data_IF_923630025831
#
_entry.id   IF_923630025831
#
_cell.length_a   1.000
_cell.length_b   1.000
_cell.length_c   1.000
_cell.angle_alpha   90.00
_cell.angle_beta   90.00
_cell.angle_gamma   90.00
#
_symmetry.space_group_name_H-M   'P 1'
#
loop_
_entity.id
_entity.type
_entity.pdbx_description
1 polymer ?
#
# COMPACT_ATOMS: atom_id res chain seq x y z
N UNK A 1 -2.27 46.27 -28.55
CA UNK A 1 -1.08 44.98 -28.68
C UNK A 1 -1.10 45.82 -27.07
N UNK A 2 -0.79 44.54 -26.58
CA UNK A 2 -0.94 42.97 -26.25
C UNK A 2 -0.73 42.51 -24.82
N UNK A 3 -2.37 41.56 -25.11
CA UNK A 3 -2.12 40.97 -23.67
C UNK A 3 -1.33 40.15 -23.33
N UNK A 4 -0.28 39.60 -22.30
CA UNK A 4 0.36 38.76 -22.10
C UNK A 4 0.07 37.48 -21.76
N UNK A 5 -0.33 36.95 -22.05
CA UNK A 5 -0.86 35.20 -21.02
C UNK A 5 0.39 34.61 -20.63
N UNK A 6 0.02 34.72 -19.17
CA UNK A 6 1.07 34.29 -18.46
C UNK A 6 1.20 32.70 -18.46
N UNK A 7 1.46 31.86 -19.45
CA UNK A 7 1.70 30.22 -19.02
C UNK A 7 2.03 29.62 -17.99
N UNK A 8 0.68 29.23 -16.79
CA UNK A 8 1.35 28.25 -15.72
C UNK A 8 2.01 26.92 -16.06
N UNK A 9 3.51 26.84 -16.63
CA UNK A 9 4.09 26.33 -16.28
C UNK A 9 3.43 24.77 -15.04
N UNK A 10 2.49 23.70 -15.59
CA UNK A 10 2.65 22.42 -14.94
C UNK A 10 3.73 22.27 -14.36
N UNK A 11 3.90 21.99 -12.35
CA UNK A 11 4.79 21.70 -11.56
C UNK A 11 4.89 20.06 -12.17
N UNK A 12 5.77 20.13 -12.44
CA UNK A 12 6.70 18.44 -12.75
C UNK A 12 6.23 17.31 -11.30
N UNK A 13 5.42 16.25 -12.24
CA UNK A 13 4.87 15.53 -11.10
C UNK A 13 6.16 15.08 -9.87
N UNK A 14 5.94 15.15 -8.54
CA UNK A 14 6.41 14.84 -7.68
C UNK A 14 7.23 13.28 -8.07
N UNK A 15 8.47 13.36 -7.69
CA UNK A 15 9.25 12.28 -8.17
C UNK A 15 8.78 10.82 -6.94
N UNK A 16 8.67 10.14 -7.76
CA UNK A 16 7.90 8.67 -6.54
C UNK A 16 9.03 7.91 -6.78
N UNK A 17 9.72 8.03 -5.10
CA UNK A 17 10.48 7.00 -4.75
C UNK A 17 9.54 5.38 -5.41
N UNK A 18 10.93 4.66 -5.86
CA UNK A 18 9.86 3.58 -6.96
C UNK A 18 9.88 2.66 -5.54
N UNK A 19 9.03 2.05 -5.64
CA UNK A 19 8.87 0.70 -4.81
C UNK A 19 9.85 -0.19 -5.44
N UNK A 20 10.29 -0.89 -4.66
CA UNK A 20 10.68 -2.20 -4.94
C UNK A 20 10.04 -3.09 -5.72
N UNK A 21 10.57 -2.71 -7.21
CA UNK A 21 10.09 -3.52 -8.50
C UNK A 21 9.47 -2.82 -9.49
N UNK A 22 9.46 -1.22 -9.59
CA UNK A 22 9.16 -0.33 -10.90
C UNK A 22 8.09 -0.64 -10.95
N UNK A 23 6.92 -1.01 -9.89
CA UNK A 23 5.35 -0.77 -10.59
C UNK A 23 5.04 0.78 -10.72
N UNK A 24 4.58 1.23 -11.15
CA UNK A 24 3.46 2.17 -11.54
C UNK A 24 2.28 2.14 -10.97
N UNK A 25 2.22 2.73 -10.59
CA UNK A 25 0.24 3.17 -9.54
C UNK A 25 0.07 3.93 -10.40
N UNK A 26 -1.63 3.55 -10.41
CA UNK A 26 -2.86 3.75 -11.26
C UNK A 26 -3.30 4.94 -10.24
N UNK A 27 -3.42 6.21 -9.75
CA UNK A 27 -4.64 7.35 -9.25
C UNK A 27 -6.14 6.60 -10.02
N UNK A 28 -5.97 6.37 -11.54
CA UNK A 28 -7.52 6.12 -12.02
C UNK A 28 -8.32 4.85 -11.51
N UNK A 29 -7.10 3.74 -10.79
CA UNK A 29 -7.61 3.03 -10.39
C UNK A 29 -8.13 2.57 -8.57
N UNK A 30 -7.70 4.45 -8.04
CA UNK A 30 -8.12 4.02 -7.14
C UNK A 30 -6.32 4.23 -5.86
N UNK A 31 -5.45 3.59 -6.61
CA UNK A 31 -4.27 3.37 -5.72
C UNK A 31 -3.50 4.32 -5.11
N UNK A 32 -3.86 5.19 -3.42
CA UNK A 32 -3.42 5.61 -2.92
C UNK A 32 -2.64 5.14 -1.93
N UNK A 33 -1.19 5.01 -1.92
CA UNK A 33 0.08 4.66 -0.95
C UNK A 33 -0.10 5.46 0.34
N UNK A 34 -0.38 3.94 1.39
CA UNK A 34 0.06 4.39 2.78
C UNK A 34 1.49 4.61 2.92
N UNK A 35 1.88 5.66 3.26
CA UNK A 35 3.17 5.67 3.33
C UNK A 35 3.93 6.17 4.64
N UNK A 36 3.46 6.77 5.36
CA UNK A 36 3.30 7.13 7.16
C UNK A 36 3.25 5.84 8.04
N UNK A 37 4.44 5.35 8.21
CA UNK A 37 4.73 4.52 9.17
C UNK A 37 3.50 4.66 10.36
N UNK A 38 4.07 6.08 11.14
CA UNK A 38 3.36 6.68 12.38
C UNK A 38 1.92 5.86 11.97
N UNK A 39 1.29 6.09 11.26
CA UNK A 39 -0.35 6.04 10.77
C UNK A 39 -1.01 5.02 10.45
N UNK A 40 0.28 3.88 10.00
CA UNK A 40 0.20 2.36 9.72
C UNK A 40 -0.09 2.09 11.64
N UNK A 41 0.45 2.57 12.14
CA UNK A 41 1.02 1.84 13.82
C UNK A 41 -0.39 2.11 14.24
N UNK A 42 -1.08 3.77 13.87
CA UNK A 42 -2.12 4.66 14.71
C UNK A 42 -3.28 3.19 14.35
N UNK A 43 -3.45 3.01 12.94
CA UNK A 43 -4.41 2.05 12.76
C UNK A 43 -4.37 0.49 12.84
N UNK A 44 -3.83 0.15 13.46
CA UNK A 44 -3.22 -1.56 13.87
C UNK A 44 -3.43 -1.08 15.30
N UNK A 45 -3.15 -0.25 16.24
CA UNK A 45 -3.71 0.45 17.79
C UNK A 45 -5.08 0.38 17.78
N UNK A 46 -5.75 1.27 16.80
CA UNK A 46 -6.62 1.34 16.63
C UNK A 46 -8.27 0.35 16.09
N UNK A 47 -7.38 -0.58 15.65
CA UNK A 47 -8.32 -1.53 15.23
C UNK A 47 -8.71 -2.31 16.26
N UNK A 48 -8.83 -2.33 17.18
CA UNK A 48 -9.54 -3.23 18.36
C UNK A 48 -9.30 -4.96 18.12
N UNK A 49 -8.14 -4.64 17.23
CA UNK A 49 -7.93 -6.57 17.02
C UNK A 49 -7.64 -7.30 17.48
N UNK A 50 -7.85 -8.53 18.33
CA UNK A 50 -7.72 -9.73 19.31
C UNK A 50 -6.76 -10.28 18.90
N UNK A 51 -6.11 -11.22 19.76
CA UNK A 51 -5.04 -12.12 19.30
C UNK A 51 -5.79 -13.06 18.70
N UNK A 52 -6.77 -13.19 18.74
CA UNK A 52 -7.79 -14.77 18.77
C UNK A 52 -8.05 -14.51 17.14
N UNK A 53 -8.15 -12.97 16.56
CA UNK A 53 -9.21 -12.94 15.39
C UNK A 53 -7.95 -12.94 13.86
N UNK A 54 -8.60 -13.17 13.07
CA UNK A 54 -8.12 -13.18 11.64
C UNK A 54 -8.28 -12.19 10.61
N UNK A 55 -7.42 -11.64 10.36
CA UNK A 55 -7.33 -10.25 9.69
C UNK A 55 -7.95 -10.10 8.12
N UNK A 56 -8.97 -9.93 7.51
CA UNK A 56 -8.88 -9.44 5.67
C UNK A 56 -8.63 -8.56 6.03
N UNK A 57 -7.32 -8.09 4.43
CA UNK A 57 -7.44 -6.85 4.11
C UNK A 57 -7.59 -6.81 3.00
N UNK A 58 -8.24 -6.02 2.83
CA UNK A 58 -8.86 -5.82 0.82
C UNK A 58 -7.92 -4.47 0.39
N UNK A 59 -7.04 -4.50 -0.85
CA UNK A 59 -6.00 -3.93 -1.27
C UNK A 59 -5.15 -3.19 -0.53
N UNK A 60 -4.57 -4.69 0.24
CA UNK A 60 -3.28 -4.77 0.49
C UNK A 60 -1.86 -3.57 0.19
N UNK A 61 -1.46 -3.29 -1.13
CA UNK A 61 -1.17 -2.62 -2.03
C UNK A 61 0.09 -2.80 -1.63
N UNK A 62 1.21 -2.05 -1.38
CA UNK A 62 2.44 -2.47 -1.47
C UNK A 62 2.76 -3.06 0.13
N UNK A 63 1.87 -3.38 0.97
CA UNK A 63 1.80 -4.31 2.02
C UNK A 63 2.32 -3.39 3.42
N UNK A 64 2.33 -2.34 3.59
CA UNK A 64 2.67 -1.42 4.71
C UNK A 64 2.10 -2.02 5.33
N UNK A 65 0.26 -2.00 5.62
CA UNK A 65 -0.23 -2.48 6.78
C UNK A 65 -0.27 -3.68 6.92
N UNK A 66 -0.49 -4.64 5.88
CA UNK A 66 -0.10 -6.41 6.30
C UNK A 66 1.21 -6.41 6.76
N UNK A 67 2.48 -6.11 6.48
CA UNK A 67 3.34 -6.17 7.30
C UNK A 67 3.35 -5.60 8.92
N UNK A 68 2.73 -4.77 9.35
CA UNK A 68 1.86 -4.30 10.55
C UNK A 68 1.14 -4.99 11.11
N UNK A 69 0.35 -5.89 10.57
CA UNK A 69 -0.30 -6.79 11.26
C UNK A 69 -0.01 -7.94 11.16
N UNK A 70 0.78 -8.49 10.75
CA UNK A 70 2.11 -10.04 10.62
C UNK A 70 2.51 -9.20 11.94
N UNK A 71 3.81 -8.60 11.78
CA UNK A 71 4.46 -8.35 13.20
C UNK A 71 3.54 -8.20 14.52
N UNK A 72 2.38 -8.02 14.06
CA UNK A 72 1.05 -7.76 15.56
C UNK A 72 1.07 -9.12 15.95
N UNK A 73 1.43 -10.29 15.14
CA UNK A 73 1.45 -11.83 15.52
C UNK A 73 -0.19 -12.41 14.86
N UNK A 74 -0.61 -11.13 13.77
CA UNK A 74 -1.89 -12.17 13.14
C UNK A 74 -1.92 -12.87 11.96
N UNK A 75 -2.84 -13.30 11.82
CA UNK A 75 -3.24 -14.40 10.46
C UNK A 75 -3.74 -13.51 9.17
N UNK A 76 -3.52 -13.07 8.46
CA UNK A 76 -3.79 -12.08 7.71
C UNK A 76 -4.09 -12.45 6.05
N UNK A 77 -5.55 -12.36 5.95
CA UNK A 77 -5.86 -13.06 4.42
C UNK A 77 -5.59 -11.63 3.74
N UNK A 78 -5.03 -11.39 2.30
CA UNK A 78 -4.43 -10.29 1.91
C UNK A 78 -5.64 -10.50 0.57
N UNK A 79 -5.96 -9.63 -0.17
CA UNK A 79 -7.53 -10.15 -1.57
C UNK A 79 -6.78 -8.54 -2.10
N UNK A 80 -5.70 -8.61 -3.43
CA UNK A 80 -5.60 -7.43 -4.34
C UNK A 80 -6.09 -8.09 -5.92
N UNK A 81 -7.18 -6.90 -6.13
CA UNK A 81 -7.04 -6.82 -7.69
C UNK A 81 -6.41 -7.07 -9.03
N UNK A 82 -5.02 -6.05 -8.64
CA UNK A 82 -4.16 -5.89 -9.32
C UNK A 82 -2.86 -7.24 -9.08
N UNK A 83 -3.02 -8.01 -10.43
CA UNK A 83 -1.97 -9.67 -9.92
C UNK A 83 -0.32 -8.82 -10.20
N UNK A 84 0.05 -7.43 -10.63
CA UNK A 84 1.13 -7.32 -10.53
C UNK A 84 1.67 -6.86 -9.20
N UNK A 85 0.80 -6.62 -8.25
CA UNK A 85 0.94 -6.01 -6.93
C UNK A 85 1.01 -7.08 -6.28
N UNK A 86 0.05 -7.97 -6.33
CA UNK A 86 -0.26 -9.85 -5.83
C UNK A 86 1.26 -10.71 -5.52
N UNK A 87 2.51 -10.45 -7.51
CA UNK A 87 3.35 -10.93 -7.18
C UNK A 87 4.47 -10.08 -6.45
N UNK A 88 4.41 -9.05 -6.09
CA UNK A 88 5.33 -8.44 -5.72
C UNK A 88 5.22 -8.35 -3.39
N UNK A 89 3.87 -8.36 -3.32
CA UNK A 89 3.40 -8.96 -1.98
C UNK A 89 3.59 -10.37 -1.89
N UNK A 90 3.71 -11.61 -2.70
CA UNK A 90 4.10 -12.57 -2.41
C UNK A 90 5.56 -12.90 -2.52
N UNK A 91 6.25 -12.02 -3.16
CA UNK A 91 7.73 -11.77 -3.21
C UNK A 91 8.26 -11.37 -1.45
N UNK A 92 7.30 -10.25 -1.49
CA UNK A 92 7.72 -9.00 0.11
C UNK A 92 7.33 -10.16 1.48
N UNK A 93 6.52 -11.65 1.19
CA UNK A 93 6.19 -11.99 2.41
C UNK A 93 6.51 -13.44 2.49
N UNK A 94 7.08 -13.75 1.27
CA UNK A 94 7.93 -15.45 0.74
C UNK A 94 8.40 -16.18 1.79
N UNK A 95 7.62 -17.47 2.50
CA UNK A 95 8.56 -17.60 3.97
C UNK A 95 7.53 -16.96 5.25
N UNK A 96 6.52 -16.34 4.99
CA UNK A 96 5.96 -15.99 6.11
C UNK A 96 4.69 -16.89 6.64
N UNK A 97 4.45 -17.87 7.53
CA UNK A 97 3.50 -18.95 8.03
C UNK A 97 2.70 -18.46 8.16
N UNK A 98 2.34 -17.03 8.51
CA UNK A 98 1.12 -16.33 9.15
C UNK A 98 0.29 -15.69 8.34
N UNK A 99 1.22 -15.45 7.04
CA UNK A 99 -0.07 -14.65 5.48
C UNK A 99 -0.43 -15.49 4.41
N UNK A 100 -1.78 -15.29 4.09
CA UNK A 100 -1.90 -15.79 2.41
C UNK A 100 -2.35 -14.82 1.74
N UNK A 101 -2.06 -14.62 0.62
CA UNK A 101 -1.92 -13.65 -0.21
C UNK A 101 -2.50 -14.10 -1.65
N UNK A 102 -3.94 -13.80 -1.98
CA UNK A 102 -4.64 -13.67 -2.93
C UNK A 102 -4.71 -12.61 -3.92
#
# INVERSE_FOLDING_TARGET
MAGGKIKKEKGKPSQHTPYQGGISFHKSKGQHILKNPLLVDTIVQKSGIKPTDVVLEIGPGTGNLTKKLLDAGKKVIAVEIDPRMVLELQKRFQGTPSSRLM
#
